data_IF_358991602673
#
_entry.id   IF_358991602673
#
_cell.length_a   1.000
_cell.length_b   1.000
_cell.length_c   1.000
_cell.angle_alpha   90.00
_cell.angle_beta   90.00
_cell.angle_gamma   90.00
#
_symmetry.space_group_name_H-M   'P 1'
#
loop_
_entity.id
_entity.type
_entity.pdbx_description
1 polymer ?
#
# COMPACT_ATOMS: atom_id res chain seq x y z
N UNK A 1 21.30 3.51 18.48
CA UNK A 1 21.04 2.95 17.53
C UNK A 1 21.85 2.80 15.87
N UNK A 2 21.99 2.34 15.57
CA UNK A 2 23.17 2.61 14.50
C UNK A 2 22.62 3.08 13.02
N UNK A 3 22.93 4.10 12.40
CA UNK A 3 22.65 4.72 11.18
C UNK A 3 21.85 3.72 9.96
N UNK A 4 22.56 2.90 9.95
CA UNK A 4 22.09 1.77 9.10
C UNK A 4 20.88 0.39 9.70
N UNK A 5 20.61 0.54 10.81
CA UNK A 5 19.30 0.01 11.13
C UNK A 5 18.67 1.12 10.99
N UNK A 6 18.81 2.49 11.20
CA UNK A 6 17.14 3.29 10.63
C UNK A 6 17.46 3.64 9.15
N UNK A 7 17.86 3.09 8.43
CA UNK A 7 18.25 3.17 6.69
C UNK A 7 17.35 2.01 6.31
N UNK A 8 17.84 0.60 6.89
CA UNK A 8 17.25 -0.26 6.55
C UNK A 8 15.19 -0.61 7.19
N UNK A 9 15.21 0.25 7.91
CA UNK A 9 14.00 0.53 8.73
C UNK A 9 12.76 1.05 7.88
N UNK A 10 13.30 2.37 6.79
CA UNK A 10 12.81 2.84 6.18
C UNK A 10 12.20 2.15 4.95
N UNK A 11 13.80 1.30 4.29
CA UNK A 11 13.41 0.61 3.06
C UNK A 11 11.84 -0.22 3.33
N UNK A 12 11.97 -1.12 4.64
CA UNK A 12 10.59 -2.16 4.74
C UNK A 12 9.55 -1.43 4.76
N UNK A 13 9.61 0.14 4.90
CA UNK A 13 8.11 0.41 4.87
C UNK A 13 8.06 1.03 3.53
N UNK A 14 8.86 1.72 3.13
CA UNK A 14 8.93 2.54 1.51
C UNK A 14 8.06 1.60 0.74
N UNK A 15 8.78 -0.14 0.57
CA UNK A 15 8.40 -0.88 -0.44
C UNK A 15 6.71 -1.00 -0.08
N UNK A 16 5.81 -1.50 0.76
CA UNK A 16 4.76 -1.88 0.98
C UNK A 16 4.23 -0.07 0.74
N UNK A 17 4.65 0.82 0.97
CA UNK A 17 3.89 2.63 0.77
C UNK A 17 3.96 2.48 -1.04
N UNK A 18 4.70 2.09 -1.69
CA UNK A 18 4.74 2.21 -3.14
C UNK A 18 3.46 1.29 -3.43
N UNK A 19 3.92 0.22 -3.10
CA UNK A 19 2.32 -1.01 -3.43
C UNK A 19 1.56 -0.44 -2.99
N UNK A 20 1.05 0.28 -2.06
CA UNK A 20 -0.09 0.91 -1.85
C UNK A 20 -0.60 2.39 -2.46
N UNK A 21 0.31 2.78 -2.91
CA UNK A 21 0.00 4.28 -4.00
C UNK A 21 -0.02 3.73 -5.55
N UNK A 22 0.51 2.12 -5.72
CA UNK A 22 0.19 1.48 -7.10
C UNK A 22 -0.75 1.41 -7.41
N UNK A 23 -1.73 0.20 -6.02
CA UNK A 23 -3.00 -0.09 -5.68
C UNK A 23 -3.82 1.14 -5.88
N UNK A 24 -3.51 2.39 -5.50
CA UNK A 24 -4.54 3.71 -5.47
C UNK A 24 -4.27 4.21 -6.80
N UNK A 25 -3.35 4.15 -7.59
CA UNK A 25 -3.49 4.51 -9.47
C UNK A 25 -4.39 3.41 -9.87
N UNK A 26 -4.45 2.03 -9.84
CA UNK A 26 -5.25 1.45 -10.32
C UNK A 26 -6.61 1.52 -9.94
N UNK A 27 -7.20 1.75 -8.78
CA UNK A 27 -8.44 2.27 -8.43
C UNK A 27 -8.95 3.34 -9.09
N UNK A 28 -8.05 4.65 -9.06
CA UNK A 28 -7.93 5.86 -9.77
C UNK A 28 -8.37 5.54 -10.96
N UNK A 29 -7.73 4.57 -11.65
CA UNK A 29 -7.50 4.45 -13.42
C UNK A 29 -9.04 4.02 -13.48
N UNK A 30 -9.34 3.01 -12.59
CA UNK A 30 -11.07 2.22 -12.97
C UNK A 30 -12.06 3.16 -12.64
N UNK A 31 -11.69 4.20 -12.10
CA UNK A 31 -13.18 5.15 -11.51
C UNK A 31 -13.10 6.24 -12.70
N UNK A 32 -11.80 6.59 -13.53
CA UNK A 32 -11.63 7.75 -14.87
C UNK A 32 -12.11 7.00 -15.78
N UNK A 33 -11.64 5.70 -16.58
CA UNK A 33 -11.48 4.80 -17.22
C UNK A 33 -12.91 3.83 -17.36
N UNK A 34 -13.85 3.81 -16.65
CA UNK A 34 -14.26 2.78 -17.06
C UNK A 34 -16.05 3.29 -17.60
N UNK A 35 -15.64 5.10 -17.95
CA UNK A 35 -16.26 5.44 -18.63
C UNK A 35 -15.75 6.24 -20.30
N UNK A 36 -14.97 5.59 -20.31
CA UNK A 36 -14.41 5.61 -21.62
C UNK A 36 -14.25 3.89 -22.52
N UNK A 37 -14.36 4.53 -23.37
CA UNK A 37 -14.34 3.42 -24.64
C UNK A 37 -13.06 2.40 -24.52
N UNK A 38 -12.09 2.92 -23.98
CA UNK A 38 -10.79 2.27 -23.49
C UNK A 38 -10.67 1.72 -21.98
N UNK A 39 -11.72 1.85 -21.78
CA UNK A 39 -11.92 1.26 -19.80
C UNK A 39 -11.50 -0.93 -19.95
N UNK A 40 -11.53 -0.86 -20.73
CA UNK A 40 -11.05 -2.00 -20.84
C UNK A 40 -12.12 -3.14 -19.89
N UNK A 41 -12.13 -4.51 -20.04
CA UNK A 41 -12.96 -6.14 -19.72
C UNK A 41 -12.69 -5.95 -17.93
N UNK A 42 -13.86 -5.70 -17.25
CA UNK A 42 -14.00 -6.04 -16.04
C UNK A 42 -13.20 -5.12 -15.37
N UNK A 43 -13.73 -4.17 -14.89
CA UNK A 43 -13.64 -2.39 -14.55
C UNK A 43 -13.17 -3.32 -12.55
N UNK A 44 -14.49 -4.09 -12.24
CA UNK A 44 -14.73 -4.36 -10.84
C UNK A 44 -13.79 -5.40 -10.16
N UNK A 45 -13.20 -6.07 -11.24
CA UNK A 45 -11.87 -7.18 -11.24
C UNK A 45 -10.66 -5.97 -10.62
N UNK A 46 -10.47 -5.04 -11.70
CA UNK A 46 -9.12 -4.18 -11.49
C UNK A 46 -9.47 -3.31 -10.02
N UNK A 47 -10.45 -2.95 -9.76
CA UNK A 47 -10.98 -2.24 -8.51
C UNK A 47 -10.55 -3.11 -7.29
N UNK A 48 -10.89 -4.31 -7.74
CA UNK A 48 -10.84 -4.97 -5.98
C UNK A 48 -9.50 -5.58 -6.18
N UNK A 49 -8.71 -5.63 -6.87
CA UNK A 49 -6.96 -5.96 -7.32
C UNK A 49 -6.23 -4.70 -7.39
N UNK A 50 -6.88 -3.65 -7.19
CA UNK A 50 -6.18 -2.31 -6.53
C UNK A 50 -6.75 -1.93 -5.27
N UNK A 51 -7.74 -2.32 -4.57
CA UNK A 51 -8.03 -2.23 -3.15
C UNK A 51 -7.60 -3.29 -2.45
N UNK A 52 -7.07 -4.48 -2.55
CA UNK A 52 -6.44 -5.78 -1.93
C UNK A 52 -5.33 -4.82 -1.86
N UNK A 53 -4.62 -4.56 -3.15
CA UNK A 53 -3.02 -4.29 -2.93
C UNK A 53 -2.98 -2.85 -2.03
N UNK A 54 -4.02 -2.16 -2.04
CA UNK A 54 -3.62 -0.82 -1.66
C UNK A 54 -3.87 -1.15 0.41
N UNK A 55 -5.67 -1.96 0.30
CA UNK A 55 -5.29 -2.26 2.11
C UNK A 55 -4.22 -3.09 2.67
N UNK A 56 -3.15 -4.08 1.41
CA UNK A 56 -2.07 -4.80 2.38
C UNK A 56 -0.86 -3.80 2.84
N UNK A 57 -1.05 -3.43 1.31
CA UNK A 57 0.38 -2.02 1.64
C UNK A 57 0.07 -1.14 3.11
N UNK A 58 -1.27 -0.71 3.09
CA UNK A 58 -1.83 0.08 4.66
C UNK A 58 -1.54 -0.69 5.84
N UNK A 59 -2.40 -2.02 5.73
CA UNK A 59 -2.11 -2.83 6.75
C UNK A 59 -0.54 -3.31 7.51
N UNK A 60 0.41 -3.49 6.18
CA UNK A 60 1.83 -4.63 6.38
C UNK A 60 2.37 -2.86 6.88
N UNK A 61 2.27 -1.71 6.78
CA UNK A 61 2.39 -0.38 7.11
C UNK A 61 2.26 0.16 8.65
N UNK A 62 0.81 -0.65 8.97
CA UNK A 62 0.27 -0.01 10.57
C UNK A 62 0.55 -1.13 11.23
N UNK A 63 1.15 -2.36 10.62
CA UNK A 63 1.29 -3.38 11.28
C UNK A 63 2.76 -3.63 12.26
N UNK A 64 3.48 -2.68 10.57
CA UNK A 64 4.99 -2.28 11.12
C UNK A 64 5.63 -1.44 12.27
N UNK A 65 4.15 -0.10 12.29
CA UNK A 65 4.59 0.48 13.26
C UNK A 65 4.19 -0.25 14.77
N UNK A 66 2.81 -0.85 14.76
CA UNK A 66 2.33 -1.66 15.68
C UNK A 66 3.56 -2.24 16.47
N UNK A 67 4.18 -3.79 15.88
CA UNK A 67 5.02 -4.21 16.03
C UNK A 67 6.42 -3.21 16.81
N UNK A 68 6.57 -2.27 16.35
CA UNK A 68 7.84 -1.41 16.73
C UNK A 68 7.66 -0.45 17.89
N UNK A 69 6.60 -0.30 17.82
CA UNK A 69 5.95 -0.03 19.88
C UNK A 69 5.68 -0.61 20.77
N UNK A 70 5.38 -1.44 20.36
CA UNK A 70 5.20 -3.03 21.73
C UNK A 70 6.08 -2.91 22.00
N UNK A 71 7.58 -3.19 21.01
CA UNK A 71 8.91 -3.55 21.98
C UNK A 71 9.23 -2.07 22.44
N UNK A 72 8.95 -1.12 22.42
CA UNK A 72 9.34 -0.02 23.46
C UNK A 72 8.39 0.65 24.62
N UNK A 73 7.70 -0.65 24.98
CA UNK A 73 6.68 -0.20 26.22
C UNK A 73 5.92 1.02 26.06
N UNK A 74 5.28 1.65 25.16
CA UNK A 74 4.79 2.69 24.83
C UNK A 74 3.30 1.92 24.56
N UNK A 75 2.56 0.99 25.01
CA UNK A 75 1.59 0.79 24.79
C UNK A 75 1.15 0.16 26.86
#
# INVERSE_FOLDING_TARGET
MLLAQRLLAVFVIVIPGLLAGYGWNIMRDVIFFSFTPEGGSLPVLKFIGGLALFLLGVAFIAGFFVHRDKKKKKI
#
